data_IF_637445309517
#
_entry.id   IF_637445309517
#
_cell.length_a   1.000
_cell.length_b   1.000
_cell.length_c   1.000
_cell.angle_alpha   90.00
_cell.angle_beta   90.00
_cell.angle_gamma   90.00
#
_symmetry.space_group_name_H-M   'P 1'
#
loop_
_entity.id
_entity.type
_entity.pdbx_description
1 polymer ?
#
# COMPACT_ATOMS: atom_id res chain seq x y z
N UNK A 1 -14.16 -4.87 13.61
CA UNK A 1 -12.20 -4.35 12.99
C UNK A 1 -12.65 -3.53 12.02
N UNK A 2 -11.76 -2.54 11.86
CA UNK A 2 -11.98 -1.25 10.65
C UNK A 2 -11.33 -1.94 9.33
N UNK A 3 -11.90 -1.91 8.30
CA UNK A 3 -11.56 -2.77 7.18
C UNK A 3 -9.72 -1.97 6.72
N UNK A 4 -9.25 -2.78 6.31
CA UNK A 4 -7.84 -2.47 6.53
C UNK A 4 -7.13 -3.32 5.24
N UNK A 5 -6.89 -2.31 4.23
CA UNK A 5 -6.35 -2.57 2.66
C UNK A 5 -4.42 -1.64 2.46
N UNK A 6 -3.28 -2.66 2.49
CA UNK A 6 -2.31 -2.12 2.10
C UNK A 6 -2.06 -2.01 0.48
N UNK A 7 -1.40 -0.65 0.33
CA UNK A 7 -1.16 -1.00 -1.51
C UNK A 7 0.69 -1.04 -1.17
N UNK A 8 1.04 -2.13 -1.94
CA UNK A 8 2.76 -2.02 -1.74
C UNK A 8 2.77 -2.20 -2.91
N UNK A 9 3.97 -0.97 -3.54
CA UNK A 9 4.82 -0.85 -4.67
C UNK A 9 5.47 -2.72 -5.17
N UNK A 10 5.34 -2.61 -6.08
CA UNK A 10 5.68 -3.62 -6.97
C UNK A 10 7.36 -3.95 -7.37
N UNK A 11 7.91 -4.74 -6.42
CA UNK A 11 9.25 -5.08 -6.70
C UNK A 11 9.65 -4.25 -5.30
N UNK A 12 8.65 -4.14 -4.20
CA UNK A 12 9.31 -3.72 -2.87
C UNK A 12 8.38 -4.54 -2.06
N UNK A 13 9.34 -4.69 -0.68
CA UNK A 13 8.71 -5.39 0.69
C UNK A 13 8.10 -4.39 1.41
N UNK A 14 7.02 -4.90 1.94
CA UNK A 14 6.37 -3.93 2.87
C UNK A 14 7.82 -3.51 4.37
N UNK A 15 7.40 -2.60 4.61
CA UNK A 15 8.81 -2.45 5.80
C UNK A 15 8.23 -2.86 6.86
N UNK A 16 6.22 -3.35 7.24
CA UNK A 16 6.19 -3.52 8.41
C UNK A 16 5.19 -4.34 7.69
N UNK A 17 4.92 -5.74 8.78
CA UNK A 17 3.51 -6.37 9.02
C UNK A 17 2.53 -5.38 9.22
N UNK A 18 1.44 -6.04 7.79
CA UNK A 18 -0.14 -5.49 7.91
C UNK A 18 -0.55 -5.90 9.29
N UNK A 19 -0.88 -4.81 10.43
CA UNK A 19 -1.41 -4.62 11.30
C UNK A 19 -2.49 -5.25 11.69
N UNK A 20 -2.71 -6.16 12.50
CA UNK A 20 -3.71 -7.27 12.59
C UNK A 20 -4.38 -8.34 11.27
N UNK A 21 -3.41 -8.32 10.24
CA UNK A 21 -3.37 -9.77 9.74
C UNK A 21 -2.85 -10.85 9.98
N UNK A 22 -3.48 -11.82 9.86
CA UNK A 22 -3.24 -13.54 10.60
C UNK A 22 -2.80 -14.03 9.06
N UNK A 23 -3.37 -14.10 7.95
CA UNK A 23 -3.35 -14.31 6.51
C UNK A 23 -3.03 -13.56 5.91
N UNK A 24 -2.17 -12.55 5.45
CA UNK A 24 -2.63 -11.31 4.16
C UNK A 24 -2.68 -12.29 2.88
N UNK A 25 -3.73 -11.55 2.52
CA UNK A 25 -3.98 -11.90 0.78
C UNK A 25 -4.18 -11.01 0.09
N UNK A 26 -3.44 -11.31 -0.89
CA UNK A 26 -3.33 -10.39 -2.47
C UNK A 26 -4.29 -10.25 -3.30
N UNK A 27 -4.94 -8.94 -3.47
CA UNK A 27 -6.46 -8.96 -4.41
C UNK A 27 -6.17 -9.01 -5.67
N UNK A 28 -6.63 -9.53 -6.63
CA UNK A 28 -6.56 -9.55 -8.00
C UNK A 28 -6.52 -8.14 -8.63
N UNK A 29 -7.02 -6.74 -8.09
CA UNK A 29 -7.40 -5.69 -8.90
C UNK A 29 -5.86 -5.11 -7.91
N UNK A 30 -5.18 -3.94 -9.09
CA UNK A 30 -4.09 -3.77 -8.37
C UNK A 30 -4.02 -2.40 -8.88
N UNK A 31 -3.41 -1.03 -8.24
CA UNK A 31 -3.23 0.15 -8.27
C UNK A 31 -2.07 0.78 -9.23
N UNK A 32 -2.24 1.81 -10.45
CA UNK A 32 -1.53 2.15 -11.04
C UNK A 32 -1.22 3.21 -11.20
N UNK A 33 0.15 3.99 -10.87
CA UNK A 33 -0.20 5.29 -10.70
C UNK A 33 -0.32 6.42 -11.95
N UNK A 34 -0.81 7.08 -12.25
CA UNK A 34 -1.46 6.85 -13.88
C UNK A 34 0.16 8.15 -14.69
N UNK A 35 1.11 8.64 -13.78
CA UNK A 35 2.07 9.82 -14.53
C UNK A 35 3.25 8.41 -14.73
N UNK A 36 3.59 7.58 -13.95
CA UNK A 36 4.87 6.74 -14.31
C UNK A 36 4.64 5.48 -14.08
N UNK A 37 3.70 4.53 -14.26
CA UNK A 37 3.08 3.56 -14.16
C UNK A 37 4.13 2.52 -12.85
N UNK A 38 4.07 3.25 -12.29
CA UNK A 38 4.78 2.59 -10.97
C UNK A 38 2.81 1.59 -10.44
N UNK A 39 3.15 0.17 -10.18
CA UNK A 39 2.25 -0.78 -9.71
C UNK A 39 2.39 -0.97 -8.46
N UNK A 40 1.09 -1.04 -7.94
CA UNK A 40 0.92 -1.45 -6.49
C UNK A 40 0.10 -2.51 -6.03
N UNK A 41 0.65 -3.46 -5.89
CA UNK A 41 -0.05 -4.65 -4.89
C UNK A 41 -1.03 -4.71 -4.21
N UNK A 42 -2.50 -5.08 -4.01
CA UNK A 42 -3.33 -4.51 -3.01
C UNK A 42 -3.26 -5.93 -2.11
N UNK A 43 -3.19 -6.03 -0.74
CA UNK A 43 -3.07 -6.92 0.21
C UNK A 43 -4.06 -6.47 1.38
N UNK A 44 -4.69 -7.50 2.26
CA UNK A 44 -6.08 -7.21 2.91
C UNK A 44 -5.96 -8.37 3.45
N UNK A 45 -6.00 -8.54 4.98
CA UNK A 45 -6.27 -9.71 5.91
C UNK A 45 -7.35 -10.49 5.34
N UNK A 46 -6.70 -12.14 4.92
CA UNK A 46 -8.01 -12.64 4.40
C UNK A 46 -9.48 -12.81 5.21
N UNK A 47 -9.17 -12.62 6.47
CA UNK A 47 -11.13 -12.94 7.43
C UNK A 47 -11.53 -11.56 6.84
N UNK A 48 -10.93 -10.59 6.70
CA UNK A 48 -11.66 -9.56 6.19
C UNK A 48 -12.21 -9.02 4.62
N UNK A 49 -11.13 -10.09 3.48
CA UNK A 49 -11.25 -10.34 2.21
C UNK A 49 -12.56 -11.19 1.86
N UNK A 50 -12.62 -12.21 2.74
CA UNK A 50 -13.94 -13.15 2.71
C UNK A 50 -15.14 -12.53 3.16
N UNK A 51 -15.27 -11.07 4.10
CA UNK A 51 -16.48 -10.44 4.09
C UNK A 51 -17.29 -10.15 3.39
N UNK A 52 -18.94 -10.28 3.90
CA UNK A 52 -19.84 -10.09 2.58
C UNK A 52 -20.18 -8.57 2.10
N UNK A 53 -19.19 -7.80 3.16
CA UNK A 53 -19.55 -6.82 2.72
C UNK A 53 -18.12 -6.02 2.34
N UNK A 54 -17.22 -6.67 2.36
CA UNK A 54 -16.09 -6.34 1.93
C UNK A 54 -16.31 -5.67 0.23
N UNK A 55 -16.88 -5.61 -0.51
CA UNK A 55 -16.88 -5.12 -1.85
C UNK A 55 -18.03 -3.64 -1.89
N UNK A 56 -18.11 -3.54 -0.86
CA UNK A 56 -18.66 -2.64 -0.16
C UNK A 56 -17.84 -1.57 0.27
N UNK A 57 -17.52 -1.99 1.60
CA UNK A 57 -16.49 -1.52 2.18
C UNK A 57 -15.36 -0.65 1.95
N UNK A 58 -14.84 -2.02 0.82
CA UNK A 58 -13.13 -1.55 0.48
C UNK A 58 -13.28 -0.35 -0.47
N UNK A 59 -14.43 -0.53 -1.34
CA UNK A 59 -13.85 0.58 -2.64
C UNK A 59 -14.02 2.20 -2.68
N UNK A 60 -14.54 2.40 -0.95
CA UNK A 60 -13.90 3.95 -0.44
C UNK A 60 -12.39 4.12 -0.46
N UNK A 61 -11.54 3.12 0.35
CA UNK A 61 -10.79 2.49 0.82
C UNK A 61 -9.44 3.00 -0.32
N UNK A 62 -9.63 1.43 -1.43
CA UNK A 62 -9.05 1.46 -2.36
C UNK A 62 -8.69 3.10 -3.28
N UNK A 63 -10.16 3.83 -3.40
CA UNK A 63 -10.16 5.08 -3.82
C UNK A 63 -8.90 5.89 -3.34
N UNK A 64 -8.98 6.24 -1.66
CA UNK A 64 -7.76 6.75 -0.85
C UNK A 64 -6.59 6.17 -1.40
N UNK A 65 -6.60 4.94 -1.41
CA UNK A 65 -4.82 4.38 -1.70
C UNK A 65 -4.77 4.78 -3.02
N UNK A 66 -5.26 4.72 -4.14
CA UNK A 66 -5.28 5.93 -5.49
C UNK A 66 -4.77 6.94 -5.65
N UNK A 67 -5.58 7.71 -4.72
CA UNK A 67 -5.11 9.47 -4.54
C UNK A 67 -3.67 9.23 -3.50
N UNK A 68 -3.46 8.53 -2.65
CA UNK A 68 -1.98 8.39 -1.83
C UNK A 68 -1.18 8.18 -3.34
N UNK A 69 -1.15 7.01 -3.85
CA UNK A 69 0.16 6.86 -5.07
C UNK A 69 -0.25 7.65 -5.75
N UNK A 70 -0.84 8.28 -5.93
CA UNK A 70 -1.21 9.39 -7.05
C UNK A 70 -0.65 10.71 -6.83
N UNK A 71 -0.50 11.35 -5.42
CA UNK A 71 0.02 12.17 -4.62
C UNK A 71 1.95 11.82 -4.46
N UNK A 72 1.94 10.81 -4.48
CA UNK A 72 2.89 10.04 -3.66
C UNK A 72 4.26 10.07 -5.10
N UNK A 73 3.54 10.66 -6.46
CA UNK A 73 4.16 10.64 -7.71
C UNK A 73 5.10 11.72 -7.83
N UNK A 74 4.50 12.54 -6.83
CA UNK A 74 5.56 14.19 -6.88
C UNK A 74 6.94 13.92 -5.97
N UNK A 75 6.45 12.43 -5.04
CA UNK A 75 8.03 12.17 -4.38
C UNK A 75 8.89 10.94 -4.91
N UNK A 76 8.40 10.78 -6.34
CA UNK A 76 9.20 9.92 -7.06
C UNK A 76 9.15 8.35 -6.70
N UNK A 77 7.70 8.33 -5.76
CA UNK A 77 7.13 7.22 -5.53
C UNK A 77 8.18 6.60 -4.08
N UNK A 78 8.88 7.77 -3.37
CA UNK A 78 10.05 6.99 -2.01
C UNK A 78 9.03 6.39 -1.00
N UNK A 79 7.95 6.56 -1.30
CA UNK A 79 6.93 6.09 -0.41
C UNK A 79 6.80 4.55 -1.14
N UNK A 80 6.51 3.55 -0.97
CA UNK A 80 6.67 1.89 -1.58
C UNK A 80 5.39 1.03 -0.68
N UNK A 81 4.77 1.64 0.19
CA UNK A 81 3.97 1.49 1.10
C UNK A 81 2.99 2.23 1.35
N UNK A 82 1.75 2.22 1.04
CA UNK A 82 0.63 2.74 2.04
C UNK A 82 -0.40 1.65 2.44
N UNK A 83 -0.88 2.54 3.82
CA UNK A 83 -1.92 1.52 4.72
C UNK A 83 -3.21 2.61 4.82
N UNK A 84 -4.30 1.63 4.84
CA UNK A 84 -5.60 2.23 5.08
C UNK A 84 -6.29 1.67 6.17
N UNK A 85 -6.53 2.49 7.44
CA UNK A 85 -6.90 1.54 8.55
C UNK A 85 -8.70 2.18 8.80
N UNK A 86 -9.51 1.81 7.97
CA UNK A 86 -11.04 2.51 7.70
C UNK A 86 -11.48 3.66 7.00
N UNK A 87 -10.19 4.46 7.35
CA UNK A 87 -10.48 6.31 6.80
C UNK A 87 -8.83 6.96 6.47
N UNK A 88 -8.19 6.43 7.61
CA UNK A 88 -6.74 6.85 7.69
C UNK A 88 -5.70 6.49 6.62
N UNK A 89 -4.59 6.83 5.97
CA UNK A 89 -4.11 6.70 4.91
C UNK A 89 -2.52 6.88 5.42
N UNK A 90 -1.73 5.62 5.95
CA UNK A 90 -0.70 5.92 6.65
C UNK A 90 0.38 5.08 5.22
N UNK A 91 1.84 6.25 4.70
CA UNK A 91 2.84 5.99 4.18
C UNK A 91 4.20 5.78 5.04
N UNK A 92 4.74 4.59 4.43
CA UNK A 92 5.71 4.34 4.98
C UNK A 92 7.28 4.17 3.59
N UNK A 93 7.87 5.00 4.59
CA UNK A 93 9.04 4.88 3.26
C UNK A 93 10.30 4.41 3.37
N UNK A 94 10.87 3.67 2.39
CA UNK A 94 12.08 2.48 2.79
C UNK A 94 13.17 3.71 3.32
N UNK A 95 14.36 3.43 3.48
CA UNK A 95 15.29 4.03 4.10
C UNK A 95 16.34 3.33 3.17
N UNK A 96 16.01 4.68 1.91
CA UNK A 96 17.37 4.97 1.44
C UNK A 96 18.69 4.39 1.63
N UNK A 97 19.28 3.15 0.80
CA UNK A 97 20.83 2.77 1.01
C UNK A 97 21.81 4.12 1.69
N UNK A 98 21.83 4.44 2.55
CA UNK A 98 23.45 5.12 2.65
C UNK A 98 24.07 4.92 1.95
N UNK A 99 24.26 5.51 0.62
CA UNK A 99 25.66 4.84 0.03
C UNK A 99 27.14 5.97 0.78
N UNK A 100 27.51 5.36 1.85
CA UNK A 100 28.94 5.69 2.57
C UNK A 100 30.21 5.73 1.33
N UNK A 101 30.09 7.00 0.61
CA UNK A 101 31.27 7.13 -0.02
C UNK A 101 32.07 7.40 0.81
N UNK A 102 33.35 6.45 0.90
CA UNK A 102 34.22 6.35 1.45
C UNK A 102 35.15 7.74 0.60
N UNK A 103 35.43 8.96 1.06
CA UNK A 103 36.63 9.48 0.68
C UNK A 103 37.87 8.67 0.40
N UNK A 104 38.26 8.89 -0.38
CA UNK A 104 39.63 7.99 -0.84
C UNK A 104 40.55 9.46 -1.30
#
# INVERSE_FOLDING_TARGET
MPLRIAAIRSGSDPLRKLKGSSFPRALEAQLICPKCDATYNLIVDYDQSVDRWFPNESRPLIKLLAKAIFMGHTTDHRVTHFETEGVIVESIILPQPVTTQTPQ
#
